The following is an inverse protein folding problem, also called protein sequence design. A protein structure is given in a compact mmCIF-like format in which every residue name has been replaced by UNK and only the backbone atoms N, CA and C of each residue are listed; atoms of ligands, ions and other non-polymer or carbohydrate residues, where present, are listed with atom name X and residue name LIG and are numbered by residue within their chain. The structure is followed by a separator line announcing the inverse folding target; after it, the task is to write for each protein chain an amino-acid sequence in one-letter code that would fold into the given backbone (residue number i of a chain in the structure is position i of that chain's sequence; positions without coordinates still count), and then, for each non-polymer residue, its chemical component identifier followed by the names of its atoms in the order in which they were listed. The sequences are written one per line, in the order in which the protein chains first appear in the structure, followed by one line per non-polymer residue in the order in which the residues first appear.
data_IF_090304739609
#
_entry.id   IF_090304739609
#
_cell.length_a   1.000
_cell.length_b   1.000
_cell.length_c   1.000
_cell.angle_alpha   90.00
_cell.angle_beta   90.00
_cell.angle_gamma   90.00
#
_symmetry.space_group_name_H-M   'P 1'
#
loop_
_entity.id
_entity.type
_entity.pdbx_description
1 polymer ?
#
# COMPACT_ATOMS: atom_id res chain seq x y z
N UNK A 1 6.37 -9.11 5.37
CA UNK A 1 7.02 -7.83 5.43
C UNK A 1 5.88 -7.38 6.78
N UNK A 2 6.28 -6.88 7.75
CA UNK A 2 5.01 -6.54 9.17
C UNK A 2 4.23 -5.35 8.23
N UNK A 3 3.36 -5.35 8.63
CA UNK A 3 1.94 -4.16 8.54
C UNK A 3 2.38 -3.82 9.95
N UNK A 4 2.97 -2.15 9.73
CA UNK A 4 3.09 -1.48 11.07
C UNK A 4 1.84 -0.73 11.31
N UNK A 5 0.51 -0.91 10.83
CA UNK A 5 -1.08 -1.00 11.75
C UNK A 5 -1.34 -1.90 12.88
N UNK A 6 -0.70 -2.83 12.67
CA UNK A 6 -0.80 -4.05 13.60
C UNK A 6 -0.29 -3.90 14.47
N UNK A 7 -1.89 -4.10 15.15
CA UNK A 7 -1.64 -4.19 16.92
C UNK A 7 -0.41 -5.19 17.33
N UNK A 8 -0.09 -6.22 16.94
CA UNK A 8 0.99 -6.96 17.46
C UNK A 8 1.98 -6.27 17.07
N UNK A 9 2.00 -5.77 16.13
CA UNK A 9 3.44 -5.27 15.70
C UNK A 9 3.70 -4.27 16.34
N UNK A 10 2.82 -3.39 17.30
CA UNK A 10 2.93 -2.21 18.12
C UNK A 10 3.24 -2.48 19.49
N UNK A 11 2.80 -3.40 19.91
CA UNK A 11 2.95 -4.31 21.24
C UNK A 11 4.50 -4.89 21.09
N UNK A 12 4.90 -5.12 20.41
CA UNK A 12 6.42 -5.34 20.17
C UNK A 12 7.76 -4.50 20.27
N UNK A 13 7.22 -3.31 19.85
CA UNK A 13 7.72 -1.94 20.22
C UNK A 13 7.46 -0.66 21.14
N UNK A 14 6.32 -1.10 21.61
CA UNK A 14 6.12 -0.34 22.72
C UNK A 14 5.49 -1.17 23.75
N UNK A 15 5.54 -1.39 25.27
CA UNK A 15 5.19 -1.94 25.93
C UNK A 15 3.97 -1.56 26.90
N UNK A 16 2.98 -1.17 26.04
CA UNK A 16 1.67 -0.47 25.89
C UNK A 16 0.84 -1.39 25.38
N UNK A 17 -0.59 -1.75 27.02
CA UNK A 17 -1.44 -2.48 25.89
C UNK A 17 -2.19 -1.42 25.26
N UNK A 18 -2.82 -1.40 23.92
CA UNK A 18 -3.47 -0.80 22.82
C UNK A 18 -4.60 -0.61 22.80
N UNK A 19 -4.96 -1.59 23.32
CA UNK A 19 -6.59 -2.18 23.35
C UNK A 19 -7.81 -0.63 23.49
N UNK A 20 -7.24 0.09 24.64
CA UNK A 20 -8.41 1.19 25.31
C UNK A 20 -7.84 2.60 24.99
N UNK A 21 -7.05 2.34 23.68
CA UNK A 21 -6.10 4.24 23.92
C UNK A 21 -7.45 4.58 22.66
N UNK A 22 -7.13 6.19 23.20
CA UNK A 22 -7.95 7.47 22.11
C UNK A 22 -6.99 6.98 20.65
N UNK A 23 -7.68 8.27 19.39
CA UNK A 23 -7.15 7.76 18.21
C UNK A 23 -5.51 8.68 18.15
N UNK A 24 -5.83 10.00 18.97
CA UNK A 24 -4.45 10.26 19.28
C UNK A 24 -3.53 9.80 19.91
N UNK A 25 -3.97 9.38 21.09
CA UNK A 25 -2.86 8.40 22.25
C UNK A 25 -2.22 7.47 21.03
N UNK A 26 -3.64 6.36 20.12
CA UNK A 26 -2.79 5.22 19.21
C UNK A 26 -2.12 6.10 18.64
N UNK A 27 -2.36 6.92 17.49
CA UNK A 27 -1.10 7.91 16.66
C UNK A 27 0.55 8.25 17.07
N UNK A 28 0.29 8.37 18.68
CA UNK A 28 1.70 8.81 19.28
C UNK A 28 2.31 7.93 19.71
N UNK A 29 1.61 6.50 19.99
CA UNK A 29 2.54 5.59 20.09
C UNK A 29 2.82 4.66 19.19
N UNK A 30 2.06 5.09 18.08
CA UNK A 30 2.56 4.66 16.33
C UNK A 30 3.74 4.88 15.75
N UNK A 31 4.18 6.32 15.89
CA UNK A 31 4.89 7.15 15.83
C UNK A 31 6.29 6.93 16.95
N UNK A 32 6.10 6.49 17.71
CA UNK A 32 7.46 6.02 18.98
C UNK A 32 7.64 4.78 18.79
N UNK A 33 6.71 3.93 18.36
CA UNK A 33 6.45 2.27 17.44
C UNK A 33 8.01 2.49 16.57
N UNK A 34 7.87 3.39 15.49
CA UNK A 34 8.65 3.93 14.76
C UNK A 34 9.71 3.50 14.64
N UNK A 35 10.13 4.93 16.01
CA UNK A 35 11.20 5.21 16.19
C UNK A 35 12.55 4.30 17.68
N UNK A 36 11.12 3.57 17.87
CA UNK A 36 12.05 2.00 18.66
C UNK A 36 12.57 0.53 17.95
N UNK A 37 11.70 0.81 16.40
CA UNK A 37 12.07 -0.03 15.38
C UNK A 37 13.13 0.51 15.19
N UNK A 38 13.66 1.61 14.46
CA UNK A 38 14.58 2.06 14.11
C UNK A 38 15.90 2.08 15.06
N UNK A 39 15.50 2.30 15.81
CA UNK A 39 16.91 1.79 17.14
C UNK A 39 17.34 0.62 16.96
N UNK A 40 16.26 -0.55 16.97
CA UNK A 40 17.04 -2.01 16.70
C UNK A 40 18.08 -2.26 15.56
N UNK A 41 17.45 -1.27 14.44
CA UNK A 41 18.12 -1.47 13.45
C UNK A 41 17.42 -0.89 12.22
N UNK A 42 17.79 -1.36 11.04
CA UNK A 42 17.07 -0.84 9.83
C UNK A 42 16.28 -2.38 9.23
N UNK A 43 14.93 -1.90 8.74
CA UNK A 43 13.72 -2.83 8.23
C UNK A 43 13.01 -2.01 7.21
N UNK A 44 12.78 -2.49 6.88
CA UNK A 44 11.32 -3.02 5.63
C UNK A 44 9.91 -2.71 6.41
N UNK A 45 9.09 -2.10 6.12
CA UNK A 45 7.59 -1.60 6.96
C UNK A 45 6.36 -1.39 5.96
N UNK A 46 5.57 -2.06 5.75
CA UNK A 46 4.45 -2.02 5.21
C UNK A 46 3.37 -1.09 6.09
N UNK A 47 3.26 0.38 4.74
CA UNK A 47 2.12 0.86 5.52
C UNK A 47 1.16 1.28 4.07
N UNK A 48 -0.33 1.69 4.78
CA UNK A 48 -1.01 1.93 4.17
C UNK A 48 -1.80 3.64 4.01
N UNK A 49 -1.40 4.09 5.27
CA UNK A 49 -1.88 5.77 5.78
C UNK A 49 -1.39 6.77 4.43
N UNK A 50 -1.50 7.44 4.25
CA UNK A 50 -1.13 9.10 4.21
C UNK A 50 -0.18 9.32 4.46
N UNK A 51 0.76 9.93 4.06
CA UNK A 51 2.17 10.22 4.46
C UNK A 51 1.65 11.31 5.68
N UNK A 52 2.17 11.44 7.13
CA UNK A 52 1.92 12.13 7.84
C UNK A 52 2.76 12.18 8.57
N UNK A 53 3.48 13.60 9.06
CA UNK A 53 4.88 13.68 9.54
C UNK A 53 4.70 13.52 11.40
N UNK A 54 3.65 13.61 11.45
CA UNK A 54 3.24 13.41 13.24
C UNK A 54 3.51 11.51 13.45
N UNK A 55 2.98 11.13 12.32
CA UNK A 55 2.95 9.46 12.37
C UNK A 55 4.49 8.47 11.37
N UNK A 56 5.13 9.15 11.11
CA UNK A 56 5.78 8.83 10.23
C UNK A 56 7.43 9.85 10.54
N UNK A 57 8.30 9.60 11.61
CA UNK A 57 9.30 10.10 12.48
C UNK A 57 10.33 10.13 10.84
N UNK A 58 10.79 11.25 10.55
CA UNK A 58 11.97 11.12 9.54
C UNK A 58 12.93 11.04 9.86
N UNK A 59 13.50 11.16 11.07
CA UNK A 59 14.46 10.78 11.75
C UNK A 59 14.94 8.91 12.13
N UNK A 60 13.59 8.12 11.77
CA UNK A 60 13.59 7.05 11.71
C UNK A 60 12.88 6.25 10.44
N UNK A 61 13.01 7.44 9.48
CA UNK A 61 12.89 6.90 8.05
C UNK A 61 13.81 7.05 7.18
N UNK A 62 14.36 5.70 6.50
CA UNK A 62 15.68 6.28 5.94
C UNK A 62 15.29 6.27 4.40
N UNK A 63 14.02 6.11 4.39
CA UNK A 63 14.00 6.04 2.47
C UNK A 63 11.96 5.26 2.17
N UNK A 64 11.33 5.93 1.52
CA UNK A 64 10.20 5.61 0.76
C UNK A 64 10.15 4.59 -0.63
N UNK A 65 9.61 3.73 -0.46
CA UNK A 65 9.18 2.83 -1.56
C UNK A 65 7.81 2.85 -1.98
N UNK A 66 7.24 3.56 -2.57
CA UNK A 66 6.11 4.30 -3.12
C UNK A 66 5.32 3.67 -4.26
N UNK A 67 4.73 2.34 -4.43
CA UNK A 67 4.20 1.88 -5.70
C UNK A 67 2.64 2.69 -5.76
N UNK A 68 2.60 3.15 -6.83
CA UNK A 68 0.95 3.57 -7.78
C UNK A 68 1.01 2.58 -9.03
N UNK A 69 -0.45 2.58 -9.19
CA UNK A 69 -1.46 2.16 -10.12
C UNK A 69 -2.17 2.98 -10.83
N UNK A 70 -2.34 2.34 -11.84
CA UNK A 70 -3.68 3.57 -12.51
C UNK A 70 -4.99 4.02 -11.89
N UNK A 71 -5.93 4.93 -11.08
CA UNK A 71 -6.64 4.68 -10.23
C UNK A 71 -7.96 3.69 -10.84
N UNK A 72 -8.21 4.05 -12.44
CA UNK A 72 -9.04 3.21 -12.95
C UNK A 72 -8.85 1.55 -12.79
N UNK A 73 -7.53 0.89 -12.82
CA UNK A 73 -7.37 -0.37 -11.99
C UNK A 73 -8.03 -0.40 -10.75
N UNK A 74 -7.04 0.64 -9.46
CA UNK A 74 -6.88 0.05 -8.80
C UNK A 74 -8.71 0.24 -8.31
N UNK A 75 -9.92 0.87 -8.49
CA UNK A 75 -11.48 0.75 -8.23
C UNK A 75 -11.88 -0.77 -8.15
N UNK A 76 -11.92 -1.16 -9.65
CA UNK A 76 -12.18 -2.45 -9.27
C UNK A 76 -11.67 -3.34 -8.34
N UNK A 77 -10.25 -3.42 -8.14
CA UNK A 77 -9.24 -4.08 -7.49
C UNK A 77 -9.63 -3.68 -5.86
N UNK A 78 -9.96 -2.60 -5.61
CA UNK A 78 -11.12 -2.19 -4.41
C UNK A 78 -12.01 -2.49 -4.10
N UNK A 79 -13.08 -2.50 -4.78
CA UNK A 79 -14.13 -3.21 -5.06
C UNK A 79 -13.85 -4.56 -4.73
N UNK A 80 -13.39 -5.39 -5.18
CA UNK A 80 -13.25 -6.73 -4.91
C UNK A 80 -12.69 -6.95 -3.33
N UNK A 81 -11.30 -6.32 -3.19
CA UNK A 81 -11.27 -6.75 -1.85
C UNK A 81 -11.82 -6.03 -0.96
N UNK A 82 -12.16 -5.24 -0.58
CA UNK A 82 -13.11 -4.46 0.63
C UNK A 82 -14.82 -5.05 0.20
N UNK A 83 -15.03 -5.89 -0.71
CA UNK A 83 -16.81 -6.24 -1.18
C UNK A 83 -17.61 -5.25 -0.94
N UNK A 84 -17.21 -4.22 -1.69
CA UNK A 84 -18.32 -2.88 -2.22
C UNK A 84 -18.51 -3.03 -3.67
N UNK A 85 -19.37 -2.52 -3.93
CA UNK A 85 -19.26 -2.16 -5.35
C UNK A 85 -18.48 -1.53 -5.71
N UNK A 86 -18.51 -1.06 -7.12
CA UNK A 86 -17.20 -0.19 -7.84
C UNK A 86 -17.71 1.00 -7.21
N UNK A 87 -19.00 1.86 -7.77
CA UNK A 87 -19.47 3.28 -7.45
C UNK A 87 -19.28 3.46 -5.59
N UNK A 88 -19.42 2.69 -4.93
CA UNK A 88 -18.15 2.95 -3.30
C UNK A 88 -17.09 2.97 -3.33
N UNK A 89 -16.15 1.92 -4.62
CA UNK A 89 -15.08 1.85 -4.10
C UNK A 89 -14.78 3.37 -4.76
N UNK A 90 -15.43 4.09 -5.98
CA UNK A 90 -14.69 5.34 -6.56
C UNK A 90 -15.02 6.06 -5.78
N UNK A 91 -15.79 6.44 -4.95
CA UNK A 91 -16.81 7.13 -3.92
C UNK A 91 -15.25 7.32 -2.62
N UNK A 92 -15.21 6.11 -2.38
CA UNK A 92 -13.75 6.12 -1.60
C UNK A 92 -12.74 6.48 -1.88
N UNK A 93 -12.20 6.48 -2.89
CA UNK A 93 -11.17 6.86 -3.65
C UNK A 93 -10.87 8.30 -3.91
N UNK A 94 -12.59 8.78 -3.74
CA UNK A 94 -12.42 10.50 -4.00
C UNK A 94 -12.97 11.19 -2.49
N UNK A 95 -12.63 10.14 -1.26
CA UNK A 95 -12.91 10.42 -0.06
C UNK A 95 -11.36 11.33 0.50
N UNK A 96 -11.63 12.81 0.55
CA UNK A 96 -10.51 13.54 1.74
C UNK A 96 -10.26 12.99 2.88
N UNK A 97 -11.18 12.29 3.34
CA UNK A 97 -11.60 12.08 4.72
C UNK A 97 -11.54 10.59 4.87
N UNK A 98 -11.25 9.23 3.61
CA UNK A 98 -11.03 8.02 3.80
C UNK A 98 -10.72 7.47 5.30
N UNK A 99 -10.93 6.91 6.13
CA UNK A 99 -9.96 6.36 7.25
C UNK A 99 -10.64 4.84 6.67
N UNK A 100 -9.80 3.51 7.17
CA UNK A 100 -9.73 2.13 7.26
C UNK A 100 -9.70 1.71 8.64
N UNK A 101 -9.97 0.91 9.07
CA UNK A 101 -10.45 0.02 10.49
C UNK A 101 -10.82 0.83 11.46
N UNK A 102 -11.45 2.11 11.45
CA UNK A 102 -12.28 2.49 12.17
C UNK A 102 -13.49 1.76 13.46
N UNK A 103 -13.30 0.28 13.24
CA UNK A 103 -14.83 -0.21 13.82
C UNK A 103 -14.75 0.16 15.21
N UNK A 104 -16.20 0.54 15.56
CA UNK A 104 -16.24 0.95 16.71
C UNK A 104 -16.87 -0.29 17.57
N UNK A 105 -17.05 -1.69 17.62
CA UNK A 105 -17.08 -3.04 17.79
C UNK A 105 -16.35 -4.25 17.74
N UNK A 106 -15.71 -4.61 19.29
CA UNK A 106 -14.68 -5.47 19.14
C UNK A 106 -13.18 -5.08 18.91
N UNK A 107 -12.18 -6.03 19.20
CA UNK A 107 -10.57 -6.34 18.97
C UNK A 107 -10.74 -6.25 17.41
N UNK A 108 -9.78 -4.69 17.50
CA UNK A 108 -9.59 -4.49 15.78
C UNK A 108 -7.89 -4.63 15.83
N UNK A 109 -7.36 -6.15 14.62
CA UNK A 109 -6.24 -6.10 14.34
C UNK A 109 -5.36 -5.00 13.89
N UNK A 110 -5.73 -4.25 13.33
CA UNK A 110 -4.95 -2.97 12.78
C UNK A 110 -5.89 -1.98 13.30
N UNK A 111 -4.72 -0.80 13.85
CA UNK A 111 -4.97 0.31 13.90
C UNK A 111 -5.65 1.09 12.96
N UNK A 112 -6.36 2.38 13.41
CA UNK A 112 -7.23 3.14 12.10
C UNK A 112 -5.89 3.65 11.32
N UNK A 113 -6.33 3.88 10.29
CA UNK A 113 -5.51 3.84 9.11
C UNK A 113 -5.59 5.31 8.40
N UNK A 114 -5.55 6.32 8.25
CA UNK A 114 -5.94 7.28 7.06
C UNK A 114 -5.40 7.22 5.62
N UNK A 115 -6.55 7.42 4.83
CA UNK A 115 -6.05 6.70 3.42
C UNK A 115 -5.85 8.15 2.67
N UNK A 116 -7.08 9.17 2.69
CA UNK A 116 -7.10 10.25 2.04
C UNK A 116 -7.72 10.47 0.75
N UNK A 117 -8.02 10.69 -0.47
CA UNK A 117 -8.31 10.90 -1.69
C UNK A 117 -7.07 9.61 -2.15
N UNK A 118 -6.99 9.28 -3.31
CA UNK A 118 -6.23 8.42 -4.09
C UNK A 118 -5.00 9.60 -4.45
N UNK A 119 -5.28 10.71 -5.71
CA UNK A 119 -4.79 11.80 -5.67
C UNK A 119 -3.73 12.50 -4.17
N UNK A 120 -4.69 12.58 -3.26
CA UNK A 120 -4.08 13.21 -1.97
C UNK A 120 -2.61 12.44 -1.37
N UNK A 121 -3.36 11.27 -1.66
CA UNK A 121 -2.60 10.33 -1.28
C UNK A 121 -1.22 10.08 -2.06
N UNK A 122 -1.29 10.13 -3.05
CA UNK A 122 -0.07 10.24 -3.63
C UNK A 122 0.96 11.23 -3.78
N UNK A 123 0.13 12.19 -3.26
CA UNK A 123 0.97 13.70 -3.60
C UNK A 123 1.53 13.84 -2.03
N UNK A 124 0.67 13.11 -1.11
CA UNK A 124 1.53 13.25 0.25
C UNK A 124 2.97 12.58 0.56
N UNK A 125 3.15 11.45 -0.28
CA UNK A 125 4.29 10.23 0.32
C UNK A 125 5.12 11.09 -0.95
N UNK A 126 4.62 11.60 -2.03
CA UNK A 126 5.99 11.62 -3.44
C UNK A 126 6.08 13.58 -3.56
N UNK A 127 5.60 14.05 -2.80
CA UNK A 127 5.57 15.63 -2.29
C UNK A 127 6.10 15.79 -1.23
N UNK A 128 5.14 15.47 -0.36
CA UNK A 128 5.26 16.40 1.02
C UNK A 128 6.35 15.33 1.82
N UNK A 129 6.22 14.07 1.54
CA UNK A 129 7.24 13.19 2.76
C UNK A 129 8.40 13.15 2.42
N UNK A 130 9.52 13.84 3.46
CA UNK A 130 11.01 13.89 3.36
C UNK A 130 12.14 12.99 3.42
N UNK A 131 13.19 13.20 2.48
CA UNK A 131 13.77 12.03 2.47
C UNK A 131 13.44 11.49 0.88
N UNK A 132 14.85 10.24 1.01
CA UNK A 132 14.42 9.85 -0.53
C UNK A 132 13.42 8.66 -0.88
N UNK A 133 12.98 8.73 -1.93
CA UNK A 133 11.99 8.20 -2.53
C UNK A 133 12.27 7.45 -3.85
N UNK A 134 11.47 6.04 -3.78
CA UNK A 134 11.67 5.15 -5.14
C UNK A 134 9.83 5.04 -5.39
N UNK A 135 9.79 6.20 -6.43
CA UNK A 135 8.91 5.76 -7.42
C UNK A 135 8.70 4.70 -8.11
N UNK A 136 7.86 3.49 -8.36
CA UNK A 136 7.38 1.96 -9.13
C UNK A 136 6.12 2.69 -9.67
N UNK A 137 5.71 1.87 -10.63
CA UNK A 137 4.30 2.09 -11.41
C UNK A 137 4.20 0.75 -11.53
N UNK A 138 3.03 -0.42 -11.05
CA UNK A 138 2.56 -1.02 -11.27
C UNK A 138 2.60 -1.86 -12.40
N UNK A 139 2.19 -0.58 -13.68
CA UNK A 139 2.24 -1.28 -15.02
C UNK A 139 3.50 -1.56 -15.56
N UNK A 140 4.74 -0.78 -15.25
CA UNK A 140 5.93 -1.21 -15.49
C UNK A 140 6.82 -1.96 -14.92
N UNK A 141 6.24 -2.92 -13.42
CA UNK A 141 6.66 -3.47 -12.97
C UNK A 141 6.53 -4.89 -13.42
N UNK A 142 5.29 -4.98 -14.29
CA UNK A 142 4.76 -5.89 -15.23
C UNK A 142 5.53 -5.64 -16.63
N UNK A 143 5.60 -4.65 -17.03
CA UNK A 143 6.06 -4.53 -18.52
C UNK A 143 7.88 -4.78 -18.32
N UNK A 144 8.61 -4.47 -17.26
CA UNK A 144 10.16 -4.20 -17.00
C UNK A 144 10.26 -5.23 -15.65
N UNK A 145 9.81 -5.71 -15.06
CA UNK A 145 10.05 -6.89 -14.26
C UNK A 145 11.29 -6.85 -13.43
N UNK A 146 12.16 -7.57 -14.27
CA UNK A 146 13.92 -7.39 -14.13
C UNK A 146 14.91 -5.79 -13.89
N UNK A 147 14.43 -5.06 -14.44
CA UNK A 147 14.77 -3.35 -14.25
C UNK A 147 14.28 -2.95 -13.47
N UNK A 148 12.99 -2.71 -13.11
CA UNK A 148 12.62 -2.51 -11.72
C UNK A 148 12.68 -3.38 -10.01
N UNK A 149 12.79 -4.83 -10.71
CA UNK A 149 13.62 -5.44 -9.43
C UNK A 149 15.07 -4.58 -9.19
N UNK A 150 15.84 -4.54 -10.03
CA UNK A 150 16.99 -4.28 -10.27
C UNK A 150 17.14 -2.63 -9.38
N UNK A 151 16.25 -1.64 -10.19
CA UNK A 151 16.39 -0.36 -9.18
C UNK A 151 16.06 -0.56 -7.69
N UNK A 152 14.78 -1.26 -7.61
CA UNK A 152 14.45 -1.26 -5.46
C UNK A 152 15.74 -1.92 -4.82
N UNK A 153 16.01 -2.64 -5.58
CA UNK A 153 17.28 -3.71 -5.13
C UNK A 153 18.57 -2.25 -4.62
N UNK A 154 18.70 -1.86 -5.37
CA UNK A 154 20.10 -0.94 -5.53
C UNK A 154 19.10 0.27 -4.79
N UNK A 155 18.27 0.44 -4.80
CA UNK A 155 16.98 1.46 -3.56
C UNK A 155 17.63 0.99 -2.18
N UNK A 156 17.26 0.04 -1.88
CA UNK A 156 17.51 -1.08 -0.70
C UNK A 156 18.62 -1.09 -0.06
N UNK A 157 19.69 -0.95 -0.91
CA UNK A 157 20.83 -1.36 -0.75
C UNK A 157 21.75 -2.94 -0.78
N UNK A 158 20.66 -3.98 -1.42
CA UNK A 158 20.68 -4.94 -1.79
C UNK A 158 21.48 -5.47 -3.20
N UNK A 159 22.12 -6.49 -3.22
CA UNK A 159 22.82 -7.03 -4.25
C UNK A 159 22.18 -6.87 -5.42
N UNK A 160 22.77 -6.60 -6.20
CA UNK A 160 22.00 -6.44 -7.54
C UNK A 160 22.31 -7.05 -9.10
N UNK A 161 22.90 -8.39 -8.42
CA UNK A 161 23.40 -9.62 -9.53
C UNK A 161 22.47 -9.87 -10.53
N UNK A 162 22.98 -9.83 -11.59
CA UNK A 162 21.90 -10.00 -12.59
C UNK A 162 21.17 -11.62 -12.40
N UNK A 163 21.38 -12.71 -12.08
CA UNK A 163 21.21 -13.83 -11.33
C UNK A 163 20.53 -13.69 -10.43
N UNK A 164 20.74 -12.92 -9.12
CA UNK A 164 20.11 -12.68 -8.00
C UNK A 164 18.40 -12.02 -8.40
N UNK A 165 18.75 -10.88 -9.27
CA UNK A 165 17.49 -10.09 -9.39
C UNK A 165 16.47 -11.21 -10.60
N UNK A 166 17.35 -11.90 -11.82
CA UNK A 166 16.39 -12.81 -12.25
C UNK A 166 15.55 -13.80 -11.56
N UNK A 167 16.46 -14.49 -10.64
CA UNK A 167 15.75 -15.38 -9.27
C UNK A 167 14.55 -14.63 -8.90
N UNK A 168 14.70 -13.29 -8.33
CA UNK A 168 13.85 -12.54 -7.05
C UNK A 168 12.58 -12.88 -8.42
N UNK A 169 12.82 -12.29 -9.51
CA UNK A 169 11.87 -11.96 -10.09
C UNK A 169 10.98 -13.40 -10.76
N UNK A 170 12.01 -14.51 -10.78
CA UNK A 170 10.95 -15.44 -10.95
C UNK A 170 10.10 -16.06 -9.86
N UNK A 171 10.74 -16.20 -8.72
CA UNK A 171 9.54 -16.14 -7.80
C UNK A 171 8.55 -15.72 -7.25
N UNK A 172 8.80 -14.10 -7.89
CA UNK A 172 7.41 -13.49 -7.62
C UNK A 172 6.55 -13.74 -8.49
N UNK A 173 6.83 -14.40 -9.88
CA UNK A 173 6.13 -14.11 -11.10
C UNK A 173 4.26 -14.81 -10.54
N UNK A 174 3.72 -13.99 -10.74
CA UNK A 174 2.10 -13.85 -10.57
C UNK A 174 1.35 -15.13 -10.92
N UNK A 175 1.79 -15.93 -11.71
CA UNK A 175 1.25 -17.73 -11.56
C UNK A 175 2.12 -18.46 -9.99
N UNK A 176 3.29 -18.28 -10.01
CA UNK A 176 3.82 -19.01 -8.85
C UNK A 176 3.44 -18.23 -7.40
N UNK A 177 3.19 -17.12 -7.39
CA UNK A 177 2.55 -16.47 -6.14
C UNK A 177 1.13 -16.68 -5.62
N UNK A 178 0.34 -16.99 -7.14
CA UNK A 178 -0.65 -17.52 -6.66
C UNK A 178 -0.84 -18.87 -6.81
N UNK A 179 -0.41 -19.83 -7.01
CA UNK A 179 0.08 -21.13 -6.70
C UNK A 179 0.67 -21.66 -5.00
N UNK A 180 1.60 -20.39 -4.71
CA UNK A 180 1.74 -20.53 -3.26
C UNK A 180 0.19 -20.09 -2.52
N UNK A 181 -0.24 -18.94 -3.01
CA UNK A 181 -1.50 -19.20 -2.26
C UNK A 181 -2.85 -19.91 -2.09
N UNK A 182 -2.71 -20.57 -3.73
CA UNK A 182 -4.02 -21.84 -3.30
C UNK A 182 -3.76 -23.22 -2.47
N UNK A 183 -1.83 -23.41 -2.47
CA UNK A 183 -1.21 -24.52 -1.51
C UNK A 183 -1.49 -24.06 0.27
N UNK A 184 -0.96 -22.75 0.80
CA UNK A 184 -0.77 -22.42 1.72
C UNK A 184 -0.70 -21.37 2.10
N UNK A 185 -2.42 -20.73 1.22
CA UNK A 185 -2.97 -19.59 1.69
C UNK A 185 -2.46 -18.20 1.72
N UNK A 186 -2.90 -17.00 2.07
CA UNK A 186 -2.39 -15.91 2.21
C UNK A 186 -2.94 -14.52 3.02
N UNK A 187 -2.00 -14.31 4.22
CA UNK A 187 -2.42 -13.70 5.48
C UNK A 187 -2.93 -12.57 4.83
N UNK A 188 -3.10 -11.63 4.02
CA UNK A 188 -3.81 -10.56 3.47
C UNK A 188 -4.80 -11.15 3.02
N UNK A 189 -5.15 -12.22 2.55
CA UNK A 189 -6.84 -12.43 2.06
C UNK A 189 -7.95 -11.85 3.01
N UNK A 190 -8.76 -11.18 2.92
CA UNK A 190 -9.49 -10.91 3.42
C UNK A 190 -10.66 -12.12 3.71
N UNK A 191 -11.16 -12.54 4.97
CA UNK A 191 -12.23 -13.53 5.10
C UNK A 191 -13.55 -13.33 4.24
N UNK A 192 -13.99 -14.69 3.49
CA UNK A 192 -14.43 -14.65 2.35
C UNK A 192 -14.09 -14.17 0.65
N UNK A 193 -13.15 -13.74 0.83
CA UNK A 193 -12.42 -13.04 -0.23
C UNK A 193 -11.91 -14.68 -1.01
N UNK A 194 -12.35 -14.94 -2.51
CA UNK A 194 -11.65 -16.08 -3.20
C UNK A 194 -10.78 -16.08 -3.03
N UNK A 195 -9.71 -15.40 -3.71
CA UNK A 195 -7.80 -15.12 -4.27
C UNK A 195 -7.21 -13.82 -3.74
N UNK A 196 -6.52 -13.97 -3.03
CA UNK A 196 -5.38 -11.97 -2.99
C UNK A 196 -5.24 -11.62 -4.77
N UNK A 197 -4.38 -13.23 -5.20
CA UNK A 197 -3.89 -12.79 -6.95
C UNK A 197 -5.25 -13.29 -7.19
N UNK A 198 -6.01 -11.88 -7.90
CA UNK A 198 -6.71 -12.02 -9.22
C UNK A 198 -6.53 -12.26 -10.01
N UNK A 199 -5.71 -11.27 -11.00
CA UNK A 199 -5.72 -11.19 -12.27
C UNK A 199 -4.13 -10.55 -12.63
N UNK A 200 -3.44 -9.80 -11.74
CA UNK A 200 -2.00 -9.29 -11.94
C UNK A 200 -1.35 -8.68 -13.50
N UNK A 201 -2.74 -7.99 -13.57
CA UNK A 201 -2.72 -7.30 -15.12
C UNK A 201 -3.26 -5.48 -14.55
N UNK A 202 -2.43 -5.07 -15.92
CA UNK A 202 -2.99 -3.74 -16.09
C UNK A 202 -4.00 -3.52 -17.16
N UNK A 203 -4.63 -2.64 -17.46
CA UNK A 203 -5.76 -2.57 -17.91
C UNK A 203 -7.20 -2.74 -18.02
N UNK A 204 -7.16 -3.80 -16.84
CA UNK A 204 -8.57 -4.73 -16.44
C UNK A 204 -9.76 -3.89 -16.36
N UNK A 205 -9.55 -2.26 -16.21
CA UNK A 205 -10.52 -1.44 -16.18
C UNK A 205 -11.26 -1.27 -17.82
N UNK A 206 -10.44 -1.68 -18.58
CA UNK A 206 -11.59 -1.54 -19.79
C UNK A 206 -13.09 -2.56 -19.57
N UNK A 207 -12.52 -3.67 -19.41
CA UNK A 207 -13.87 -4.23 -19.02
C UNK A 207 -14.70 -4.46 -17.97
N UNK A 208 -14.00 -3.25 -16.95
CA UNK A 208 -14.51 -3.79 -15.25
C UNK A 208 -15.51 -2.51 -15.08
N UNK A 209 -15.18 -0.80 -15.91
CA UNK A 209 -15.62 0.39 -15.68
C UNK A 209 -16.39 0.34 -16.59
N UNK A 210 -18.05 1.22 -16.33
CA UNK A 210 -18.51 1.82 -17.44
C UNK A 210 -17.43 3.13 -18.24
N UNK A 211 -18.05 3.74 -18.88
CA UNK A 211 -17.81 5.05 -18.98
C UNK A 211 -17.87 6.33 -18.43
N UNK A 212 -18.74 6.07 -17.32
CA UNK A 212 -19.02 6.91 -16.58
C UNK A 212 -18.07 6.89 -15.41
N UNK A 213 -18.05 5.72 -15.06
CA UNK A 213 -17.29 5.60 -13.68
C UNK A 213 -15.91 5.73 -14.03
N UNK A 214 -14.63 5.44 -15.30
CA UNK A 214 -13.77 5.88 -16.14
C UNK A 214 -13.89 7.25 -16.14
N UNK A 215 -15.04 8.15 -16.38
CA UNK A 215 -14.74 9.43 -16.30
C UNK A 215 -14.62 10.30 -14.94
N UNK A 216 -15.53 9.40 -14.47
CA UNK A 216 -15.58 10.23 -12.62
C UNK A 216 -13.80 10.01 -11.70
N UNK A 217 -13.48 9.19 -12.55
CA UNK A 217 -12.22 8.21 -11.76
C UNK A 217 -10.78 9.73 -12.77
N UNK A 218 -11.43 10.16 -13.43
CA UNK A 218 -10.62 10.80 -14.73
C UNK A 218 -10.75 12.23 -14.28
N UNK A 219 -12.18 12.99 -13.72
CA UNK A 219 -12.47 14.24 -13.28
C UNK A 219 -11.91 14.55 -11.89
N UNK A 220 -11.80 13.25 -10.95
CA UNK A 220 -11.53 13.73 -9.90
C UNK A 220 -9.74 13.24 -9.53
N UNK A 221 -8.95 12.54 -10.44
CA UNK A 221 -8.29 12.44 -9.87
C UNK A 221 -7.22 12.66 -11.58
N UNK A 222 -7.43 13.51 -12.31
CA UNK A 222 -6.99 13.41 -13.89
C UNK A 222 -5.60 14.53 -13.40
N UNK A 223 -5.54 15.00 -13.21
CA UNK A 223 -4.72 16.15 -12.74
C UNK A 223 -3.01 15.06 -12.35
N UNK A 224 -3.23 14.63 -10.86
CA UNK A 224 -2.52 13.66 -10.25
C UNK A 224 -2.04 12.66 -11.82
N UNK A 225 -3.18 12.03 -12.13
CA UNK A 225 -2.69 10.76 -13.57
C UNK A 225 -2.42 11.34 -14.52
N UNK A 226 -2.20 12.42 -14.74
CA UNK A 226 -1.58 12.85 -16.18
C UNK A 226 -0.06 13.36 -15.47
N UNK A 227 0.16 13.84 -14.16
CA UNK A 227 1.86 13.92 -13.81
C UNK A 227 2.11 12.49 -13.65
N UNK A 228 1.77 11.11 -13.48
CA UNK A 228 2.09 10.16 -13.44
C UNK A 228 2.37 9.44 -14.66
N UNK A 229 1.91 10.28 -15.84
CA UNK A 229 1.66 9.08 -17.25
C UNK A 229 0.86 8.39 -16.95
N UNK A 230 -1.03 8.92 -16.67
CA UNK A 230 -1.75 7.92 -16.66
C UNK A 230 -2.44 8.96 -17.45
N UNK A 231 -3.61 8.44 -19.01
CA UNK A 231 -3.88 8.98 -19.89
C UNK A 231 -5.51 8.60 -20.10
#
# INVERSE_FOLDING_TARGET
MPNAASRTWLERYVEVDNGDLLPAELEHLRASAYRCCAAQGSTLLKVHDRYDGRLFPAAATLGTVYIVRDPRDVAPSWADHMRVDVDTAIAQMGDADLFMSRGSAGYQPQTPQRYSAWSSHVVSWLQEAPGPHLLLRYETLLAHPLREAARLAAFLGLPTAPAQIARAVAACRFDVLRAAEERDGFSERRRGQQRFFRQGQAGAWHAALDAAQAARLRADHGVVMAWLGYH
#
